data_IF_971532642124
#
_entry.id   IF_971532642124
#
_cell.length_a   1.000
_cell.length_b   1.000
_cell.length_c   1.000
_cell.angle_alpha   90.00
_cell.angle_beta   90.00
_cell.angle_gamma   90.00
#
_symmetry.space_group_name_H-M   'P 1'
#
loop_
_entity.id
_entity.type
_entity.pdbx_description
1 polymer ?
#
# COMPACT_ATOMS: atom_id res chain seq x y z
N UNK A 1 1.94 -35.07 19.49
CA UNK A 1 1.01 -35.08 18.14
C UNK A 1 -0.48 -34.46 18.60
N UNK A 2 -0.84 -33.35 18.53
CA UNK A 2 -2.29 -32.63 18.44
C UNK A 2 -1.94 -31.35 17.32
N UNK A 3 -3.38 -31.54 16.39
CA UNK A 3 -3.52 -31.17 15.14
C UNK A 3 -3.45 -29.92 15.18
N UNK A 4 -2.62 -29.17 14.89
CA UNK A 4 -2.34 -27.25 14.41
C UNK A 4 -3.97 -27.17 13.32
N UNK A 5 -4.84 -26.54 13.62
CA UNK A 5 -6.12 -26.55 13.08
C UNK A 5 -5.77 -25.27 12.43
N UNK A 6 -5.63 -25.14 11.27
CA UNK A 6 -5.44 -24.26 10.17
C UNK A 6 -6.45 -23.39 10.61
N UNK A 7 -6.13 -22.23 10.97
CA UNK A 7 -6.37 -21.07 11.49
C UNK A 7 -5.68 -19.73 11.55
N UNK A 8 -4.32 -20.12 10.52
CA UNK A 8 -3.73 -18.67 10.49
C UNK A 8 -4.71 -17.27 9.83
N UNK A 9 -5.69 -17.22 10.42
CA UNK A 9 -6.57 -16.03 9.98
C UNK A 9 -5.44 -14.72 9.98
N UNK A 10 -4.60 -15.00 8.45
CA UNK A 10 -3.67 -13.69 7.98
C UNK A 10 -4.12 -12.48 8.27
N UNK A 11 -3.96 -11.70 9.24
CA UNK A 11 -4.08 -10.39 9.26
C UNK A 11 -3.37 -9.72 8.13
N UNK A 12 -3.95 -9.27 6.98
CA UNK A 12 -3.55 -8.61 5.42
C UNK A 12 -3.73 -7.33 5.66
N UNK A 13 -4.39 -6.66 6.43
CA UNK A 13 -5.08 -5.32 6.75
C UNK A 13 -4.25 -4.91 7.81
N UNK A 14 -3.22 -3.59 7.15
CA UNK A 14 -2.48 -2.95 8.72
C UNK A 14 -2.60 -1.74 8.51
N UNK A 15 -3.09 -0.48 9.69
CA UNK A 15 -2.29 1.12 9.38
C UNK A 15 -1.02 1.06 10.31
N UNK A 16 -0.32 1.30 9.71
CA UNK A 16 1.06 1.82 9.28
C UNK A 16 1.61 3.12 10.20
N UNK A 17 2.00 3.22 11.77
CA UNK A 17 2.12 4.97 11.79
C UNK A 17 3.32 4.70 12.37
N UNK A 18 4.43 5.77 12.84
CA UNK A 18 5.27 6.37 13.36
C UNK A 18 5.09 6.53 14.83
N UNK A 19 5.61 5.49 15.53
CA UNK A 19 5.87 5.33 17.00
C UNK A 19 5.85 6.72 17.58
N UNK A 20 6.50 7.40 17.26
CA UNK A 20 6.51 8.74 17.69
C UNK A 20 5.30 9.81 17.47
N UNK A 21 4.16 9.38 16.61
CA UNK A 21 3.16 9.57 16.25
C UNK A 21 1.71 8.61 17.02
N UNK A 22 2.06 7.98 17.82
CA UNK A 22 1.59 6.94 18.20
C UNK A 22 0.41 7.72 19.54
N UNK A 23 0.31 8.66 19.78
CA UNK A 23 -0.43 9.47 20.53
C UNK A 23 -1.62 10.33 20.12
N UNK A 24 -0.78 10.47 18.99
CA UNK A 24 -2.25 11.58 17.85
C UNK A 24 -3.28 10.43 17.68
N UNK A 25 -3.08 8.63 17.63
CA UNK A 25 -3.92 7.50 16.54
C UNK A 25 -4.76 7.90 17.75
N UNK A 26 -6.27 7.87 17.51
CA UNK A 26 -7.72 8.18 18.52
C UNK A 26 -8.00 6.96 18.67
N UNK A 27 -8.53 6.55 17.47
CA UNK A 27 -9.31 5.07 17.23
C UNK A 27 -8.49 4.43 15.86
N UNK A 28 -8.92 3.02 16.11
CA UNK A 28 -8.71 2.04 14.89
C UNK A 28 -9.77 1.20 15.17
N UNK A 29 -10.29 0.71 13.98
CA UNK A 29 -11.25 -0.24 13.74
C UNK A 29 -11.63 -0.55 12.65
N UNK A 30 -11.30 -2.30 12.40
CA UNK A 30 -12.29 -2.75 11.10
C UNK A 30 -13.96 -2.43 10.62
N UNK A 31 -14.30 -2.18 9.86
CA UNK A 31 -15.23 -1.67 9.75
C UNK A 31 -15.63 -3.53 8.92
N UNK A 32 -16.92 -4.06 9.61
CA UNK A 32 -17.37 -5.28 9.61
C UNK A 32 -18.54 -5.19 8.35
N UNK A 33 -19.51 -4.49 9.08
CA UNK A 33 -20.55 -3.86 7.97
C UNK A 33 -20.96 -3.05 6.92
N UNK A 34 -19.70 -2.74 6.61
CA UNK A 34 -19.86 -1.81 5.38
C UNK A 34 -19.65 -2.85 3.99
N UNK A 35 -20.77 -2.77 3.39
CA UNK A 35 -20.94 -3.91 2.08
C UNK A 35 -19.59 -3.17 1.48
N UNK A 36 -18.24 -3.30 1.23
CA UNK A 36 -17.09 -3.41 0.37
C UNK A 36 -17.06 -3.54 -0.87
N UNK A 37 -17.67 -4.69 -1.39
CA UNK A 37 -18.19 -5.55 -2.37
C UNK A 37 -16.99 -6.55 -2.28
N UNK A 38 -16.21 -6.74 -1.41
CA UNK A 38 -15.11 -7.47 -1.01
C UNK A 38 -15.05 -8.14 0.18
N UNK A 39 -14.25 -9.53 -0.03
CA UNK A 39 -14.21 -10.53 0.99
C UNK A 39 -13.06 -9.49 2.48
N UNK A 40 -12.70 -8.42 1.74
CA UNK A 40 -11.85 -7.99 3.10
C UNK A 40 -12.87 -6.91 3.92
N UNK A 41 -12.50 -6.64 5.26
CA UNK A 41 -12.84 -5.66 5.68
C UNK A 41 -12.16 -4.36 5.92
N UNK A 42 -12.63 -3.12 5.69
CA UNK A 42 -12.39 -1.61 5.58
C UNK A 42 -11.55 -1.54 6.88
N UNK A 43 -10.66 -0.94 6.60
CA UNK A 43 -9.85 -0.63 8.10
C UNK A 43 -9.71 0.78 8.35
N UNK A 44 -10.45 1.24 9.53
CA UNK A 44 -10.55 2.81 9.75
C UNK A 44 -9.21 3.42 10.87
N UNK A 45 -8.38 4.15 10.63
CA UNK A 45 -8.36 5.01 11.48
C UNK A 45 -7.90 6.48 11.44
N UNK A 46 -8.61 6.68 13.06
CA UNK A 46 -8.91 8.35 13.17
C UNK A 46 -7.22 8.50 14.09
N UNK A 47 -6.63 9.70 13.45
CA UNK A 47 -5.65 10.23 14.02
C UNK A 47 -5.41 11.94 13.71
N UNK A 48 -5.14 12.42 15.07
CA UNK A 48 -5.06 13.89 15.12
C UNK A 48 -3.79 14.59 15.49
N UNK A 49 -3.63 15.62 14.31
CA UNK A 49 -2.80 16.27 13.71
C UNK A 49 -2.85 17.77 13.76
N UNK A 50 -1.98 18.64 14.81
CA UNK A 50 -1.53 19.98 14.37
C UNK A 50 -0.86 19.75 12.60
N UNK A 51 -1.13 20.07 11.45
CA UNK A 51 -0.68 20.36 10.07
C UNK A 51 0.25 21.89 10.54
N UNK A 52 1.34 21.83 10.31
CA UNK A 52 1.90 23.16 10.32
C UNK A 52 1.28 23.73 8.46
N UNK A 53 1.47 24.69 7.97
CA UNK A 53 1.67 25.59 6.98
C UNK A 53 2.90 25.61 6.58
N UNK A 54 3.77 24.46 6.27
CA UNK A 54 5.42 24.91 5.70
C UNK A 54 4.99 25.39 4.25
N UNK A 55 5.30 27.12 4.10
CA UNK A 55 5.21 27.54 2.78
C UNK A 55 6.36 26.35 1.63
N UNK A 56 6.01 24.95 1.42
CA UNK A 56 7.22 24.88 0.59
C UNK A 56 7.54 25.40 -1.27
N UNK A 57 8.15 25.89 -1.03
CA UNK A 57 8.69 26.05 -2.28
C UNK A 57 8.02 24.45 -2.99
N UNK A 58 7.30 25.07 -4.07
CA UNK A 58 6.70 24.22 -4.75
C UNK A 58 7.59 22.91 -5.49
N UNK A 59 8.32 21.85 -4.56
CA UNK A 59 8.37 20.83 -5.13
C UNK A 59 7.57 19.95 -6.08
N UNK A 60 8.45 20.20 -7.29
CA UNK A 60 7.46 19.27 -8.84
C UNK A 60 6.86 18.05 -7.66
N UNK A 61 6.25 17.60 -7.37
CA UNK A 61 5.02 16.61 -7.11
C UNK A 61 5.40 16.01 -8.61
N UNK A 62 6.32 14.80 -8.89
CA UNK A 62 5.67 14.83 -9.95
C UNK A 62 3.89 13.70 -10.01
N UNK A 63 3.43 14.43 -10.51
CA UNK A 63 2.00 13.94 -10.84
C UNK A 63 2.26 12.46 -11.17
N UNK A 64 1.79 11.06 -10.76
CA UNK A 64 1.62 10.19 -11.76
C UNK A 64 1.07 10.62 -12.61
N UNK A 65 1.94 10.19 -13.97
CA UNK A 65 0.98 10.45 -15.11
C UNK A 65 -0.11 9.14 -15.51
N UNK A 66 -0.79 8.89 -15.03
CA UNK A 66 -2.21 8.27 -15.21
C UNK A 66 -2.11 7.67 -16.80
N UNK A 67 -2.10 8.04 -17.54
CA UNK A 67 -1.50 8.32 -19.00
C UNK A 67 -0.65 7.14 -19.37
N UNK A 68 0.61 7.31 -18.61
CA UNK A 68 1.55 5.97 -19.02
C UNK A 68 1.64 5.17 -18.85
N UNK A 69 0.15 3.79 -18.31
CA UNK A 69 0.05 2.47 -18.60
C UNK A 69 -0.65 2.41 -20.29
N UNK A 70 -1.01 3.69 -20.99
CA UNK A 70 -1.44 3.10 -22.47
C UNK A 70 -0.41 3.23 -23.50
N UNK A 71 1.17 3.25 -22.96
CA UNK A 71 2.48 3.07 -23.68
C UNK A 71 2.66 1.26 -23.90
N UNK A 72 2.54 0.83 -25.10
CA UNK A 72 2.62 -0.84 -25.54
C UNK A 72 3.72 -1.10 -24.60
N UNK A 73 4.76 -0.60 -24.79
CA UNK A 73 6.15 -0.89 -24.55
C UNK A 73 6.34 -0.50 -22.73
N UNK A 74 5.89 0.36 -22.39
CA UNK A 74 5.45 0.29 -20.88
C UNK A 74 4.87 -0.74 -20.37
N UNK A 75 3.75 -1.44 -20.73
CA UNK A 75 2.97 -2.82 -20.44
C UNK A 75 3.72 -3.82 -20.44
N UNK A 76 4.71 -3.78 -21.39
CA UNK A 76 5.33 -5.28 -21.63
C UNK A 76 6.20 -5.19 -20.78
N UNK A 77 6.91 -4.20 -20.17
CA UNK A 77 7.92 -4.08 -18.82
C UNK A 77 7.89 -4.25 -17.74
N UNK A 78 6.38 -3.59 -17.64
CA UNK A 78 5.74 -4.14 -16.57
C UNK A 78 4.54 -5.82 -16.46
N UNK A 79 4.73 -6.00 -17.22
CA UNK A 79 4.17 -7.17 -17.68
C UNK A 79 5.47 -8.37 -17.09
N UNK A 80 6.25 -7.65 -18.03
CA UNK A 80 7.70 -8.79 -17.57
C UNK A 80 8.27 -8.29 -16.58
N UNK A 81 7.86 -7.56 -15.77
CA UNK A 81 8.46 -7.18 -14.01
C UNK A 81 7.81 -7.88 -12.98
N UNK A 82 6.00 -8.21 -13.41
CA UNK A 82 4.91 -8.79 -12.87
C UNK A 82 5.76 -10.16 -12.75
N UNK A 83 5.56 -10.59 -13.95
CA UNK A 83 5.63 -12.60 -13.97
C UNK A 83 6.81 -12.54 -14.48
N UNK A 84 8.44 -12.24 -13.50
CA UNK A 84 9.16 -12.58 -13.66
C UNK A 84 10.15 -11.48 -13.09
N UNK A 85 10.25 -10.87 -11.68
CA UNK A 85 10.89 -9.67 -11.46
C UNK A 85 12.51 -10.00 -11.36
N UNK A 86 13.19 -11.05 -11.47
CA UNK A 86 14.21 -11.52 -11.55
C UNK A 86 15.00 -11.33 -13.49
N UNK A 87 14.12 -11.84 -14.41
CA UNK A 87 14.38 -11.65 -15.57
C UNK A 87 14.98 -9.69 -15.66
N UNK A 88 14.44 -9.18 -14.87
CA UNK A 88 15.18 -7.35 -14.96
C UNK A 88 16.74 -7.47 -14.70
N UNK A 89 17.21 -7.78 -14.00
CA UNK A 89 18.19 -8.54 -13.48
C UNK A 89 19.61 -9.06 -14.37
N UNK A 90 18.80 -9.90 -15.73
CA UNK A 90 19.93 -10.65 -16.28
C UNK A 90 20.33 -9.55 -17.82
N UNK A 91 19.91 -8.48 -17.87
CA UNK A 91 20.29 -7.57 -18.52
C UNK A 91 21.46 -6.82 -18.70
N UNK A 92 21.93 -6.57 -16.83
CA UNK A 92 22.84 -5.90 -16.69
C UNK A 92 24.32 -6.42 -16.25
N UNK A 93 24.31 -7.47 -17.50
CA UNK A 93 25.89 -8.04 -17.31
C UNK A 93 25.97 -7.81 -18.51
N UNK A 94 27.10 -6.64 -18.67
CA UNK A 94 28.17 -6.15 -19.32
C UNK A 94 28.14 -4.69 -20.03
#
# INVERSE_FOLDING_TARGET
MGNLSGKDSAILDYVLINARLRSSLQDIRAMRDPDCGSDHYLVRAWICFKLQQVKRKLLKVTRLNWNQPNDAAQQRDFQIALTNPFASLAGSVN
#
